data_IF_471223950774
#
_entry.id   IF_471223950774
#
_cell.length_a   1.000
_cell.length_b   1.000
_cell.length_c   1.000
_cell.angle_alpha   90.00
_cell.angle_beta   90.00
_cell.angle_gamma   90.00
#
_symmetry.space_group_name_H-M   'P 1'
#
loop_
_entity.id
_entity.type
_entity.pdbx_description
1 polymer ?
#
# COMPACT_ATOMS: atom_id res chain seq x y z
N UNK A 1 -27.48 2.60 -8.62
CA UNK A 1 -25.89 2.48 -8.46
C UNK A 1 -25.30 1.57 -9.14
N UNK A 2 -24.24 2.00 -10.11
CA UNK A 2 -23.61 0.87 -10.98
C UNK A 2 -22.65 0.03 -10.42
N UNK A 3 -22.43 -1.46 -10.34
CA UNK A 3 -21.77 -2.34 -9.79
C UNK A 3 -20.13 -1.71 -10.03
N UNK A 4 -19.84 -1.22 -8.19
CA UNK A 4 -17.93 -0.98 -8.64
C UNK A 4 -17.42 -1.57 -8.92
N UNK A 5 -15.95 -0.89 -10.08
CA UNK A 5 -14.73 -2.02 -10.18
C UNK A 5 -13.87 -2.17 -9.17
N UNK A 6 -13.54 -3.39 -8.90
CA UNK A 6 -12.43 -3.65 -7.61
C UNK A 6 -11.17 -4.34 -9.20
N UNK A 7 -9.86 -3.81 -8.34
CA UNK A 7 -8.82 -3.58 -8.89
C UNK A 7 -7.98 -4.33 -7.55
N UNK A 8 -7.12 -5.10 -7.63
CA UNK A 8 -6.24 -5.62 -6.63
C UNK A 8 -4.84 -6.18 -7.34
N UNK A 9 -4.13 -5.54 -6.42
CA UNK A 9 -2.75 -5.04 -6.99
C UNK A 9 -1.92 -6.10 -5.46
N UNK A 10 -0.97 -7.32 -6.37
CA UNK A 10 -0.11 -8.40 -5.94
C UNK A 10 1.06 -8.12 -5.94
N UNK A 11 2.00 -7.99 -5.20
CA UNK A 11 3.56 -8.01 -5.21
C UNK A 11 4.13 -8.79 -5.02
N UNK A 12 5.42 -9.41 -6.02
CA UNK A 12 6.60 -10.79 -5.36
C UNK A 12 7.10 -10.34 -4.18
N UNK A 13 7.46 -10.64 -3.25
CA UNK A 13 8.44 -10.68 -1.77
C UNK A 13 8.53 -9.19 -1.50
N UNK A 14 6.80 -8.41 -1.54
CA UNK A 14 7.34 -7.02 -0.86
C UNK A 14 7.02 -7.22 0.24
N UNK A 15 8.30 -6.81 1.52
CA UNK A 15 8.10 -6.78 2.62
C UNK A 15 7.44 -5.14 3.11
N UNK A 16 6.99 -5.09 4.22
CA UNK A 16 6.22 -3.92 4.97
C UNK A 16 7.66 -2.97 5.03
N UNK A 17 8.51 -3.42 5.32
CA UNK A 17 9.70 -2.65 5.30
C UNK A 17 10.01 -1.35 4.19
N UNK A 18 9.81 -1.77 3.08
CA UNK A 18 9.84 -1.26 1.74
C UNK A 18 9.50 0.05 1.17
N UNK A 19 8.05 0.57 2.14
CA UNK A 19 7.36 2.13 1.54
C UNK A 19 7.56 2.49 2.56
N UNK A 20 7.75 3.75 2.05
CA UNK A 20 7.55 5.39 2.87
C UNK A 20 6.36 4.94 3.51
N UNK A 21 5.09 4.63 3.13
CA UNK A 21 3.97 4.88 4.38
C UNK A 21 4.26 3.99 5.26
N UNK A 22 5.50 3.23 5.25
CA UNK A 22 5.35 2.16 6.65
C UNK A 22 6.72 3.11 7.88
N UNK A 23 7.42 4.00 7.25
CA UNK A 23 8.35 4.68 7.63
C UNK A 23 9.58 4.38 7.40
N UNK A 24 9.85 3.66 5.99
CA UNK A 24 10.99 3.70 4.92
C UNK A 24 11.33 5.07 4.84
N UNK A 25 12.61 5.56 5.02
CA UNK A 25 13.06 7.20 4.35
C UNK A 25 14.06 7.18 3.10
N UNK A 26 14.40 5.55 2.67
CA UNK A 26 15.16 5.50 1.88
C UNK A 26 14.44 5.35 0.41
N UNK A 27 13.55 4.27 0.20
CA UNK A 27 12.96 4.02 -0.46
C UNK A 27 11.92 5.21 -0.81
N UNK A 28 11.86 5.22 -2.65
CA UNK A 28 10.53 6.58 -2.92
C UNK A 28 9.32 4.92 -3.49
N UNK A 29 8.45 5.90 -2.59
CA UNK A 29 7.10 4.90 -3.01
C UNK A 29 6.06 5.44 -3.30
N UNK A 30 6.27 7.31 -4.24
CA UNK A 30 4.60 7.96 -3.64
C UNK A 30 3.62 7.95 -3.68
N UNK A 31 3.35 7.25 -4.81
CA UNK A 31 1.77 6.63 -5.30
C UNK A 31 1.29 5.55 -4.09
N UNK A 32 2.13 4.79 -3.70
CA UNK A 32 1.77 3.65 -2.46
C UNK A 32 1.67 4.90 -0.84
N UNK A 33 2.37 5.20 -0.91
CA UNK A 33 2.12 6.81 0.09
C UNK A 33 0.47 7.52 0.16
N UNK A 34 0.79 7.82 -1.03
CA UNK A 34 -0.56 8.73 -1.28
C UNK A 34 -1.83 7.62 -1.10
N UNK A 35 -1.57 6.37 -1.66
CA UNK A 35 -2.70 5.81 -1.84
C UNK A 35 -3.40 5.16 0.40
N UNK A 36 -1.90 5.00 0.81
CA UNK A 36 -2.35 4.83 2.01
C UNK A 36 -2.68 6.31 2.75
N UNK A 37 -2.59 7.01 2.56
CA UNK A 37 -3.20 8.69 2.90
C UNK A 37 -4.24 9.00 2.40
N UNK A 38 -5.01 8.61 1.49
CA UNK A 38 -6.24 8.65 0.46
C UNK A 38 -7.55 7.76 1.41
N UNK A 39 -6.58 6.38 1.83
CA UNK A 39 -7.18 5.42 1.90
C UNK A 39 -7.25 4.78 3.53
N UNK A 40 -7.09 3.23 3.50
CA UNK A 40 -7.15 2.65 4.96
C UNK A 40 -5.22 2.25 4.45
N UNK A 41 -4.66 2.19 5.80
CA UNK A 41 -3.42 1.05 5.88
C UNK A 41 -3.51 0.17 7.11
N UNK A 42 -3.11 -0.93 6.72
CA UNK A 42 -2.97 -1.81 7.67
C UNK A 42 -1.87 -2.30 8.76
N UNK A 43 -1.67 -1.32 9.86
CA UNK A 43 -0.46 -1.68 10.40
C UNK A 43 0.28 -3.40 10.40
N UNK A 44 -1.15 -3.78 11.13
CA UNK A 44 -0.61 -5.43 11.50
C UNK A 44 -1.23 -6.31 10.10
N UNK A 45 -0.65 -7.02 9.07
CA UNK A 45 -1.69 -7.63 8.13
C UNK A 45 -0.24 -8.69 7.69
N UNK A 46 -0.76 -10.20 7.88
CA UNK A 46 -0.54 -11.65 7.94
C UNK A 46 -0.68 -12.20 6.64
N UNK A 47 0.65 -13.31 6.28
CA UNK A 47 0.08 -13.89 4.99
C UNK A 47 0.40 -15.11 5.37
#
# INVERSE_FOLDING_TARGET
>A
MARPNILLFLTDDHGQWANGCYGNSELQTPNLDRLATEGARFADAFT
#
